data_IF_205418068604
#
_entry.id   IF_205418068604
#
_cell.length_a   1.000
_cell.length_b   1.000
_cell.length_c   1.000
_cell.angle_alpha   90.00
_cell.angle_beta   90.00
_cell.angle_gamma   90.00
#
_symmetry.space_group_name_H-M   'P 1'
#
loop_
_entity.id
_entity.type
_entity.pdbx_description
1 polymer ?
#
# COMPACT_ATOMS: atom_id res chain seq x y z
N UNK A 1 -5.60 -24.23 -11.09
CA UNK A 1 -6.52 -23.72 -10.90
C UNK A 1 -5.55 -22.12 -9.96
N UNK A 2 -5.52 -21.38 -11.20
CA UNK A 2 -4.30 -19.68 -9.97
C UNK A 2 -5.48 -19.47 -9.11
N UNK A 3 -5.29 -19.12 -8.31
CA UNK A 3 -5.65 -18.51 -6.91
C UNK A 3 -5.41 -17.34 -7.22
N UNK A 4 -5.82 -16.38 -8.24
CA UNK A 4 -5.30 -15.32 -7.91
C UNK A 4 -6.11 -14.70 -6.82
N UNK A 5 -6.08 -13.75 -5.83
CA UNK A 5 -6.84 -13.29 -4.94
C UNK A 5 -7.82 -12.65 -5.35
N UNK A 6 -8.54 -12.87 -5.02
CA UNK A 6 -10.15 -12.18 -5.29
C UNK A 6 -10.03 -10.61 -5.31
N UNK A 7 -10.22 -9.71 -6.70
CA UNK A 7 -10.13 -8.78 -6.97
C UNK A 7 -10.70 -7.69 -5.71
N UNK A 8 -10.28 -7.66 -4.31
CA UNK A 8 -10.96 -7.38 -3.15
C UNK A 8 -9.84 -6.81 -2.17
N UNK A 9 -9.98 -5.47 -2.01
CA UNK A 9 -9.12 -5.29 -0.42
C UNK A 9 -8.72 -6.19 0.48
N UNK A 10 -10.24 -6.87 0.88
CA UNK A 10 -10.10 -7.58 2.31
C UNK A 10 -9.17 -8.97 1.92
N UNK A 11 -8.98 -9.29 0.84
CA UNK A 11 -8.64 -10.24 0.17
C UNK A 11 -6.75 -10.11 0.22
N UNK A 12 -6.52 -8.79 -0.21
CA UNK A 12 -5.00 -8.23 -0.65
C UNK A 12 -4.68 -8.62 1.00
N UNK A 13 -5.14 -7.51 1.87
CA UNK A 13 -5.31 -7.31 3.40
C UNK A 13 -4.91 -9.04 3.46
N UNK A 14 -5.27 -9.85 3.79
CA UNK A 14 -5.40 -11.20 4.05
C UNK A 14 -4.53 -11.94 3.57
N UNK A 15 -4.09 -11.79 2.30
CA UNK A 15 -3.06 -12.47 1.77
C UNK A 15 -1.45 -12.31 2.02
N UNK A 16 -1.51 -10.31 2.10
CA UNK A 16 0.07 -9.68 2.74
C UNK A 16 0.01 -10.37 4.84
N UNK A 17 -0.73 -10.64 5.37
CA UNK A 17 -0.80 -11.22 6.61
C UNK A 17 -0.55 -11.89 6.59
N UNK A 18 -0.75 -13.09 6.07
CA UNK A 18 -0.71 -14.33 5.81
C UNK A 18 1.00 -14.68 5.29
N UNK A 19 1.44 -14.08 4.19
CA UNK A 19 2.65 -14.13 3.34
C UNK A 19 3.83 -13.07 4.30
N UNK A 20 3.56 -12.14 5.01
CA UNK A 20 3.75 -11.23 5.77
C UNK A 20 4.47 -11.36 7.39
N UNK A 21 3.52 -11.94 7.49
CA UNK A 21 3.51 -12.09 9.25
C UNK A 21 2.72 -10.88 10.04
N UNK A 22 2.19 -9.84 9.38
CA UNK A 22 1.73 -8.42 9.84
C UNK A 22 0.65 -8.64 10.67
N UNK A 23 0.50 -8.04 11.89
CA UNK A 23 -0.64 -8.07 12.35
C UNK A 23 -2.35 -7.38 11.53
N UNK A 24 -2.66 -8.10 11.83
CA UNK A 24 -4.22 -7.92 11.13
C UNK A 24 -5.25 -6.39 11.40
N UNK A 25 -4.92 -6.35 13.19
CA UNK A 25 -5.70 -5.34 13.71
C UNK A 25 -4.78 -4.24 13.67
N UNK A 26 -3.46 -4.24 12.70
CA UNK A 26 -2.80 -2.94 12.88
C UNK A 26 -2.90 -2.53 11.30
N UNK A 27 -3.78 -2.77 10.52
CA UNK A 27 -3.91 -2.36 8.65
C UNK A 27 -5.19 -2.21 8.93
N UNK A 28 -5.71 -1.20 8.40
CA UNK A 28 -6.59 -0.97 7.31
C UNK A 28 -6.33 -0.68 5.54
N UNK A 29 -7.40 -1.46 5.23
CA UNK A 29 -7.16 -1.01 3.50
C UNK A 29 -7.88 0.15 3.37
N UNK A 30 -7.55 1.20 2.75
CA UNK A 30 -7.93 2.48 2.15
C UNK A 30 -9.10 2.27 1.22
N UNK A 31 -10.28 1.75 1.30
CA UNK A 31 -10.93 1.29 -0.03
C UNK A 31 -11.37 2.71 -0.49
N UNK A 32 -11.19 3.74 -0.93
CA UNK A 32 -11.30 5.14 -1.77
C UNK A 32 -10.37 5.09 -2.61
N UNK A 33 -9.32 4.24 -2.25
CA UNK A 33 -8.01 4.54 -2.82
C UNK A 33 -8.13 3.21 -4.47
N UNK A 34 -8.13 3.84 -5.36
CA UNK A 34 -8.84 3.41 -6.60
C UNK A 34 -7.78 3.63 -7.49
N UNK A 35 -6.76 2.69 -7.65
CA UNK A 35 -5.71 3.07 -8.92
C UNK A 35 -5.45 1.77 -9.69
N UNK A 36 -5.06 2.29 -10.77
CA UNK A 36 -4.63 1.03 -12.05
C UNK A 36 -3.43 1.49 -12.43
N UNK A 37 -2.23 0.43 -12.55
CA UNK A 37 -0.80 1.22 -13.38
C UNK A 37 -1.04 0.06 -14.23
N UNK A 38 -0.27 0.70 -15.62
CA UNK A 38 0.19 -0.04 -16.31
C UNK A 38 1.58 -0.82 -16.38
N UNK A 39 1.29 -1.84 -16.96
CA UNK A 39 2.95 -2.16 -16.75
C UNK A 39 3.08 -2.89 -18.13
N UNK A 40 4.40 -3.47 -18.45
CA UNK A 40 4.34 -4.61 -19.97
C UNK A 40 3.79 -5.90 -20.03
N UNK A 41 3.04 -6.49 -18.77
CA UNK A 41 2.78 -7.60 -18.61
C UNK A 41 1.04 -7.37 -18.46
N UNK A 42 0.90 -6.29 -18.89
CA UNK A 42 -0.34 -5.60 -18.63
C UNK A 42 -1.23 -5.16 -17.24
N UNK A 43 -2.25 -4.95 -17.52
CA UNK A 43 -2.59 -3.73 -16.15
C UNK A 43 -2.53 -4.45 -14.62
N UNK A 44 -2.21 -3.76 -13.91
CA UNK A 44 -2.32 -4.51 -12.57
C UNK A 44 -2.87 -3.39 -11.33
N UNK A 45 -3.86 -3.91 -10.58
CA UNK A 45 -4.46 -3.04 -9.43
C UNK A 45 -3.70 -2.95 -8.31
N UNK A 46 -3.57 -1.30 -7.98
CA UNK A 46 -2.97 -1.31 -6.72
C UNK A 46 -3.94 -0.95 -5.68
N UNK A 47 -3.86 -1.62 -4.69
CA UNK A 47 -4.52 -1.43 -3.34
C UNK A 47 -3.91 -0.75 -2.40
N UNK A 48 -4.02 0.10 -1.37
CA UNK A 48 -3.51 0.93 -0.32
C UNK A 48 -4.13 -0.05 0.96
N UNK A 49 -3.29 -0.06 2.18
CA UNK A 49 -3.12 -1.14 3.12
C UNK A 49 -2.29 0.83 4.02
N UNK A 50 -2.95 1.37 4.93
CA UNK A 50 -2.43 2.45 6.20
C UNK A 50 -2.04 1.11 7.57
N UNK A 51 -0.92 1.45 7.78
CA UNK A 51 -0.92 0.76 9.26
C UNK A 51 -1.76 1.81 10.29
N UNK A 52 -1.95 1.23 11.46
CA UNK A 52 -2.94 2.33 12.39
C UNK A 52 -2.65 2.32 13.62
N UNK A 53 -1.31 1.80 14.02
CA UNK A 53 -0.50 2.04 15.03
C UNK A 53 0.02 3.46 15.30
N UNK A 54 0.09 3.87 16.34
CA UNK A 54 1.10 5.03 16.83
C UNK A 54 2.57 4.49 16.08
N UNK A 55 3.07 3.76 16.40
CA UNK A 55 4.73 3.46 15.44
C UNK A 55 4.28 2.33 14.43
N UNK A 56 5.59 2.77 13.48
CA UNK A 56 4.97 2.05 12.19
C UNK A 56 6.12 0.77 12.45
N UNK A 57 5.55 -0.53 12.12
CA UNK A 57 6.63 -1.82 12.29
C UNK A 57 7.15 -2.04 11.59
N UNK A 58 8.42 -0.70 11.86
CA UNK A 58 9.79 -0.90 11.05
C UNK A 58 10.52 -1.91 10.82
N UNK A 59 10.59 -2.78 11.79
CA UNK A 59 11.68 -4.14 12.06
C UNK A 59 10.91 -5.18 10.80
N UNK A 60 9.88 -5.11 11.21
CA UNK A 60 8.96 -6.12 10.68
C UNK A 60 8.89 -6.01 8.97
N UNK A 61 8.99 -4.85 8.61
CA UNK A 61 9.20 -4.63 7.26
C UNK A 61 10.58 -4.71 6.85
N UNK A 62 11.13 -4.14 7.31
CA UNK A 62 12.78 -4.26 7.52
C UNK A 62 13.08 -5.60 6.88
N UNK A 63 12.56 -7.39 7.90
CA UNK A 63 12.64 -8.48 7.67
C UNK A 63 12.06 -9.00 6.16
N UNK A 64 11.20 -7.79 5.71
CA UNK A 64 10.86 -8.05 4.44
C UNK A 64 11.06 -7.80 3.08
N UNK A 65 12.29 -6.95 3.37
CA UNK A 65 13.07 -6.31 2.83
C UNK A 65 12.93 -4.56 2.49
N UNK A 66 11.76 -4.29 3.04
CA UNK A 66 11.06 -2.94 2.79
C UNK A 66 11.87 -2.06 3.49
N UNK A 67 11.53 -0.81 3.69
CA UNK A 67 11.91 0.59 4.22
C UNK A 67 10.72 1.29 4.27
N UNK A 68 10.80 2.46 5.02
CA UNK A 68 10.24 3.32 5.95
C UNK A 68 10.94 4.85 5.44
N UNK A 69 10.78 5.23 4.17
CA UNK A 69 11.63 6.68 3.85
C UNK A 69 10.23 7.71 3.95
N UNK A 70 10.91 8.67 4.87
CA UNK A 70 10.24 10.41 4.08
C UNK A 70 10.07 10.50 2.75
N UNK A 71 8.88 11.12 2.76
CA UNK A 71 8.49 11.49 1.54
C UNK A 71 9.49 12.38 0.60
N UNK A 72 10.45 13.22 1.44
CA UNK A 72 11.75 14.39 0.73
C UNK A 72 12.39 13.02 0.05
N UNK A 73 12.79 12.08 0.81
CA UNK A 73 14.06 11.34 -0.41
C UNK A 73 13.16 10.40 -1.07
N UNK A 74 11.67 10.51 -1.40
CA UNK A 74 10.98 9.96 -2.66
C UNK A 74 11.18 10.99 -3.92
N UNK A 75 11.38 11.82 -3.98
CA UNK A 75 11.68 12.91 -4.80
C UNK A 75 12.33 12.39 -6.19
N UNK A 76 13.34 11.45 -6.17
CA UNK A 76 13.79 11.42 -6.81
C UNK A 76 13.75 9.57 -7.28
N UNK A 77 12.40 9.08 -7.12
CA UNK A 77 11.55 8.02 -7.29
C UNK A 77 11.50 7.97 -9.20
N UNK A 78 10.77 6.72 -9.42
CA UNK A 78 10.65 6.55 -10.68
C UNK A 78 9.15 7.20 -10.58
N UNK A 79 8.89 7.64 -11.88
CA UNK A 79 8.00 8.79 -12.20
C UNK A 79 5.93 8.27 -12.08
N UNK A 80 6.38 6.65 -12.17
CA UNK A 80 4.81 6.25 -11.73
C UNK A 80 5.04 5.84 -10.23
N UNK A 81 5.88 5.82 -9.49
CA UNK A 81 6.25 5.41 -7.86
C UNK A 81 5.94 7.24 -7.79
N UNK A 82 6.60 8.37 -8.24
CA UNK A 82 6.05 9.95 -7.98
C UNK A 82 4.72 10.32 -8.11
N UNK A 83 3.92 9.34 -9.00
CA UNK A 83 2.62 9.53 -9.15
C UNK A 83 1.59 9.16 -8.34
N UNK A 84 2.02 7.50 -8.14
CA UNK A 84 1.40 6.74 -7.01
C UNK A 84 1.01 7.62 -5.16
N UNK A 85 2.46 8.25 -5.26
CA UNK A 85 2.68 8.67 -3.76
C UNK A 85 1.56 10.29 -3.77
N UNK A 86 1.71 10.80 -5.01
CA UNK A 86 1.19 12.26 -4.79
C UNK A 86 -0.65 11.63 -4.70
N UNK A 87 -1.37 10.47 -5.25
CA UNK A 87 -2.48 10.12 -5.31
C UNK A 87 -2.68 9.81 -4.19
N UNK A 88 -1.93 9.13 -3.12
CA UNK A 88 -2.34 8.22 -1.58
C UNK A 88 -2.08 9.67 -1.23
N UNK A 89 -1.01 11.05 -0.87
CA UNK A 89 -1.40 11.86 -0.36
C UNK A 89 -1.92 12.63 -0.56
N UNK A 90 -2.96 12.95 -1.58
CA UNK A 90 -4.16 13.91 -2.08
C UNK A 90 -5.21 13.14 -1.02
N UNK A 91 -5.28 11.70 -1.17
CA UNK A 91 -6.16 11.25 -0.05
C UNK A 91 -6.31 11.31 1.44
N UNK A 92 -5.05 11.15 1.71
CA UNK A 92 -4.62 11.31 2.90
C UNK A 92 -5.13 12.90 3.94
N UNK A 93 -4.82 13.81 2.78
CA UNK A 93 -4.99 15.40 3.17
C UNK A 93 -6.23 15.46 2.88
N UNK A 94 -6.58 15.05 2.25
CA UNK A 94 -8.30 15.29 1.40
C UNK A 94 -9.18 14.66 2.33
N UNK A 95 -8.87 13.56 3.09
CA UNK A 95 -9.74 13.07 4.18
C UNK A 95 -9.66 13.73 5.95
N UNK A 96 -8.56 14.35 5.79
CA UNK A 96 -8.65 15.53 6.68
C UNK A 96 -9.86 16.80 7.20
N UNK A 97 -10.87 16.56 6.00
CA UNK A 97 -11.63 18.01 5.73
C UNK A 97 -13.31 17.56 6.21
N UNK A 98 -13.66 16.16 6.79
CA UNK A 98 -14.48 16.04 6.88
C UNK A 98 -14.62 16.10 8.74
#
# INVERSE_FOLDING_TARGET
GVIEPPFSGAAVKLALVERCGLNPDELENVGDFNHWAQTESGPVRIHLLRFTSFEAPKAAIQALGGEFKPISLLRGSAMSELLLLREVFNLIVGAGGN
#
